data_IF_012356075531
#
_entry.id   IF_012356075531
#
_cell.length_a   1.000
_cell.length_b   1.000
_cell.length_c   1.000
_cell.angle_alpha   90.00
_cell.angle_beta   90.00
_cell.angle_gamma   90.00
#
_symmetry.space_group_name_H-M   'P 1'
#
loop_
_entity.id
_entity.type
_entity.pdbx_description
1 polymer ?
#
# COMPACT_ATOMS: atom_id res chain seq x y z
N UNK A 1 -12.13 7.47 -19.47
CA UNK A 1 -11.22 7.36 -17.92
C UNK A 1 -10.44 6.42 -17.66
N UNK A 2 -9.37 6.62 -17.10
CA UNK A 2 -8.30 5.22 -16.17
C UNK A 2 -9.35 4.87 -15.43
N UNK A 3 -10.77 4.38 -15.01
CA UNK A 3 -11.25 3.74 -13.85
C UNK A 3 -10.87 2.23 -14.45
N UNK A 4 -11.26 1.82 -15.58
CA UNK A 4 -11.12 0.50 -16.00
C UNK A 4 -9.66 -0.19 -15.83
N UNK A 5 -9.07 0.31 -16.55
CA UNK A 5 -7.46 0.37 -15.82
C UNK A 5 -6.52 0.32 -14.75
N UNK A 6 -7.46 1.08 -13.85
CA UNK A 6 -6.98 0.99 -12.67
C UNK A 6 -7.03 -0.05 -12.12
N UNK A 7 -8.61 -0.41 -11.94
CA UNK A 7 -9.50 -1.54 -11.27
C UNK A 7 -9.18 -2.83 -11.96
N UNK A 8 -8.42 -2.85 -13.52
CA UNK A 8 -7.42 -4.15 -13.54
C UNK A 8 -6.05 -4.25 -13.00
N UNK A 9 -5.67 -3.03 -12.84
CA UNK A 9 -3.88 -2.99 -12.48
C UNK A 9 -4.24 -3.47 -10.93
N UNK A 10 -5.18 -2.68 -10.01
CA UNK A 10 -5.29 -2.91 -8.79
C UNK A 10 -5.54 -4.55 -7.91
N UNK A 11 -6.97 -4.99 -8.84
CA UNK A 11 -7.61 -6.52 -8.88
C UNK A 11 -7.04 -7.71 -9.28
N UNK A 12 -7.34 -7.57 -10.88
CA UNK A 12 -7.59 -8.19 -11.55
C UNK A 12 -6.57 -8.99 -12.25
N UNK A 13 -5.50 -8.04 -12.54
CA UNK A 13 -4.30 -8.50 -13.34
C UNK A 13 -3.30 -8.92 -12.84
N UNK A 14 -3.33 -9.01 -11.58
CA UNK A 14 -2.52 -9.07 -10.46
C UNK A 14 -1.03 -8.24 -10.06
N UNK A 15 -0.89 -7.19 -11.08
CA UNK A 15 0.28 -6.78 -12.01
C UNK A 15 0.72 -5.62 -10.67
N UNK A 16 -0.16 -5.04 -10.05
CA UNK A 16 0.25 -4.50 -8.50
C UNK A 16 0.91 -4.71 -7.21
N UNK A 17 0.14 -6.37 -7.64
CA UNK A 17 0.68 -7.15 -6.62
C UNK A 17 2.73 -7.46 -6.89
N UNK A 18 2.29 -7.74 -7.88
CA UNK A 18 3.78 -8.36 -8.49
C UNK A 18 4.60 -7.02 -8.52
N UNK A 19 4.37 -6.01 -8.87
CA UNK A 19 5.27 -4.73 -8.29
C UNK A 19 5.83 -4.22 -7.02
N UNK A 20 4.58 -4.46 -6.03
CA UNK A 20 4.92 -4.49 -4.78
C UNK A 20 5.77 -5.34 -4.37
N UNK A 21 5.78 -7.13 -4.69
CA UNK A 21 6.71 -8.04 -4.62
C UNK A 21 7.92 -7.45 -4.53
N UNK A 22 8.04 -7.18 -5.89
CA UNK A 22 9.78 -6.52 -6.33
C UNK A 22 10.44 -5.79 -5.55
N UNK A 23 9.38 -4.22 -5.31
CA UNK A 23 9.78 -3.42 -4.01
C UNK A 23 10.09 -3.77 -2.70
N UNK A 24 9.25 -4.54 -2.46
CA UNK A 24 9.16 -5.09 -1.49
C UNK A 24 10.86 -5.72 -1.09
N UNK A 25 10.94 -6.99 -1.85
CA UNK A 25 12.42 -8.03 -2.18
C UNK A 25 13.56 -6.94 -1.80
N UNK A 26 13.70 -5.83 -2.91
CA UNK A 26 14.22 -4.91 -3.08
C UNK A 26 15.03 -4.20 -2.21
N UNK A 27 13.64 -3.87 -1.41
CA UNK A 27 14.46 -2.93 0.23
C UNK A 27 14.44 -3.84 1.06
N UNK A 28 13.87 -5.06 1.40
CA UNK A 28 14.69 -6.09 2.50
C UNK A 28 16.11 -6.35 1.67
N UNK A 29 16.78 -6.85 0.53
CA UNK A 29 17.62 -6.34 0.23
C UNK A 29 19.03 -5.35 0.68
N UNK A 30 18.09 -4.21 0.26
CA UNK A 30 18.65 -3.27 0.65
C UNK A 30 19.23 -2.89 2.20
N UNK A 31 18.22 -3.21 2.89
CA UNK A 31 18.50 -3.37 4.38
C UNK A 31 19.35 -4.46 4.94
N UNK A 32 19.60 -5.14 4.10
CA UNK A 32 20.14 -6.41 4.39
C UNK A 32 21.70 -5.89 4.15
N UNK A 33 21.99 -5.04 2.94
CA UNK A 33 23.33 -5.13 2.92
C UNK A 33 23.66 -3.84 3.29
N UNK A 34 22.99 -2.85 4.02
CA UNK A 34 23.62 -2.08 5.28
C UNK A 34 24.34 -2.30 6.21
N UNK A 35 25.91 -1.92 5.96
CA UNK A 35 26.51 -1.44 7.55
C UNK A 35 25.88 -1.33 8.07
N UNK A 36 25.41 -1.03 9.42
CA UNK A 36 24.61 -0.82 10.36
C UNK A 36 26.09 -0.04 11.27
N UNK A 37 25.66 1.47 11.35
CA UNK A 37 27.56 1.77 11.56
C UNK A 37 27.73 1.94 13.07
N UNK A 38 26.41 1.63 13.59
CA UNK A 38 26.98 1.75 15.69
C UNK A 38 25.90 0.65 16.08
N UNK A 39 26.73 -0.09 16.86
CA UNK A 39 26.27 -1.01 18.20
C UNK A 39 25.34 0.18 18.99
N UNK A 40 24.92 0.72 18.78
CA UNK A 40 23.75 1.79 19.42
C UNK A 40 22.63 1.41 19.76
N UNK A 41 22.10 0.09 19.33
CA UNK A 41 20.69 -0.26 19.05
C UNK A 41 19.60 0.64 18.49
N UNK A 42 20.02 2.08 17.97
CA UNK A 42 18.98 2.94 17.60
C UNK A 42 18.65 2.81 16.03
N UNK A 43 18.82 1.60 15.37
CA UNK A 43 19.01 1.75 13.94
C UNK A 43 17.19 1.02 13.86
N UNK A 44 16.96 1.81 12.54
CA UNK A 44 15.04 1.65 12.66
C UNK A 44 14.67 1.79 11.15
N UNK A 45 13.62 0.83 10.72
CA UNK A 45 13.33 0.90 9.49
C UNK A 45 11.43 1.35 9.52
N UNK A 46 11.64 2.53 9.02
CA UNK A 46 9.96 3.35 9.61
C UNK A 46 9.43 2.48 7.99
N UNK A 47 7.72 2.56 8.31
CA UNK A 47 6.79 2.11 7.57
C UNK A 47 5.87 3.10 7.39
N UNK A 48 5.65 3.56 6.12
CA UNK A 48 3.84 4.25 6.53
C UNK A 48 3.00 2.81 6.25
N UNK A 49 1.88 3.56 6.97
CA UNK A 49 0.63 2.67 7.22
C UNK A 49 -0.65 2.65 5.65
N UNK A 50 -0.54 3.41 5.09
CA UNK A 50 -1.88 3.33 4.07
C UNK A 50 -1.32 3.21 2.65
N UNK A 51 -1.79 2.19 1.96
CA UNK A 51 -1.34 1.91 0.65
C UNK A 51 0.09 1.12 0.64
N UNK A 52 0.85 0.77 2.02
CA UNK A 52 2.13 0.24 2.26
C UNK A 52 1.41 -1.32 3.02
N UNK A 53 1.63 -0.82 4.45
CA UNK A 53 1.00 -1.82 5.14
C UNK A 53 -0.75 -2.25 4.88
N UNK A 54 -1.68 -1.23 5.15
CA UNK A 54 -2.78 -1.71 5.23
C UNK A 54 -3.19 -0.63 3.53
N UNK A 55 -4.34 -1.67 2.99
CA UNK A 55 -5.24 -1.11 1.50
C UNK A 55 -6.45 -0.72 1.92
N UNK A 56 -6.89 0.38 1.44
CA UNK A 56 -7.73 0.99 1.37
C UNK A 56 -8.69 1.03 0.23
N UNK A 57 -8.16 -0.61 -0.70
CA UNK A 57 -8.88 -0.11 -1.85
C UNK A 57 -9.87 -0.78 -1.90
N UNK A 58 -10.83 -1.13 -1.05
CA UNK A 58 -12.15 -1.42 -1.04
C UNK A 58 -13.22 -0.37 -0.79
N UNK A 59 -12.36 0.41 -0.39
CA UNK A 59 -13.16 1.94 -0.28
C UNK A 59 -12.94 2.46 -1.97
N UNK A 60 -11.74 2.54 -2.43
CA UNK A 60 -11.82 3.53 -3.93
C UNK A 60 -12.27 2.68 -4.78
N UNK A 61 -12.50 0.73 -4.80
CA UNK A 61 -13.18 0.43 -5.45
C UNK A 61 -14.74 0.76 -5.77
N UNK A 62 -15.37 1.16 -4.33
CA UNK A 62 -16.55 1.62 -4.47
C UNK A 62 -16.98 3.00 -4.78
N UNK A 63 -15.19 3.83 -5.28
CA UNK A 63 -15.76 5.04 -5.07
C UNK A 63 -14.90 5.46 -6.32
N UNK A 64 -14.64 4.64 -7.27
CA UNK A 64 -14.35 5.20 -9.16
C UNK A 64 -12.69 5.21 -8.71
N UNK A 65 -12.46 4.39 -7.95
CA UNK A 65 -10.55 4.13 -8.45
C UNK A 65 -10.19 5.68 -8.59
N UNK A 66 -10.05 6.76 -7.52
CA UNK A 66 -9.45 7.78 -7.40
C UNK A 66 -10.06 8.87 -8.61
N UNK A 67 -11.08 8.26 -9.47
CA UNK A 67 -11.64 8.93 -10.32
C UNK A 67 -12.61 10.26 -9.86
N UNK A 68 -12.87 10.22 -8.58
CA UNK A 68 -13.64 11.49 -8.13
C UNK A 68 -13.09 12.36 -7.51
N UNK A 69 -13.65 13.24 -6.88
CA UNK A 69 -13.23 14.00 -5.88
C UNK A 69 -12.58 13.67 -4.57
N UNK A 70 -11.68 14.39 -3.97
CA UNK A 70 -11.64 13.60 -2.75
C UNK A 70 -12.78 14.07 -1.79
N UNK A 71 -13.09 13.16 -1.13
CA UNK A 71 -14.27 13.45 0.08
C UNK A 71 -14.03 12.68 1.41
N UNK A 72 -12.62 13.17 1.82
CA UNK A 72 -12.52 13.04 3.43
C UNK A 72 -13.34 13.02 4.29
N UNK A 73 -14.39 13.55 4.59
CA UNK A 73 -15.21 12.93 5.10
C UNK A 73 -15.87 11.48 5.13
N UNK A 74 -16.40 11.21 3.99
CA UNK A 74 -16.55 9.94 3.26
C UNK A 74 -15.32 8.76 4.05
N UNK A 75 -14.02 9.38 3.85
CA UNK A 75 -13.12 8.03 3.64
C UNK A 75 -13.08 8.17 5.49
N UNK A 76 -12.80 9.19 6.27
CA UNK A 76 -12.91 8.96 7.94
C UNK A 76 -13.74 7.99 8.33
N UNK A 77 -15.32 8.55 7.87
CA UNK A 77 -16.37 7.66 8.24
C UNK A 77 -15.78 6.10 8.40
N UNK A 78 -15.62 5.83 6.91
CA UNK A 78 -15.26 4.45 6.43
C UNK A 78 -13.97 3.88 7.38
N UNK A 79 -12.80 4.44 7.97
CA UNK A 79 -11.76 4.53 8.42
C UNK A 79 -12.25 3.88 9.76
N UNK A 80 -12.56 4.70 10.48
CA UNK A 80 -14.06 4.12 12.18
C UNK A 80 -14.09 2.94 11.76
N UNK A 81 -14.35 2.24 10.64
CA UNK A 81 -15.63 1.29 10.53
C UNK A 81 -14.32 -0.21 10.48
N UNK A 82 -12.86 0.04 10.53
CA UNK A 82 -11.70 -1.01 10.49
C UNK A 82 -11.37 -1.73 9.46
N UNK A 83 -12.51 -1.30 8.36
CA UNK A 83 -12.68 -2.39 6.97
C UNK A 83 -11.14 -2.55 6.30
N UNK A 84 -9.96 -1.73 6.32
CA UNK A 84 -8.47 -1.79 5.56
C UNK A 84 -8.19 -3.46 5.86
N UNK A 85 -7.65 -3.42 4.31
CA UNK A 85 -6.86 -5.33 4.68
C UNK A 85 -6.05 -4.94 4.92
N UNK A 86 -5.13 -6.04 5.26
CA UNK A 86 -3.85 -6.23 5.68
C UNK A 86 -3.30 -6.47 3.93
N UNK A 87 -2.30 -5.57 3.92
CA UNK A 87 -1.40 -5.87 2.25
C UNK A 87 -0.79 -7.34 2.16
N UNK A 88 -1.09 -7.94 1.11
CA UNK A 88 -0.78 -9.41 1.37
C UNK A 88 0.50 -9.29 0.11
N UNK A 89 1.54 -9.10 0.33
CA UNK A 89 2.85 -9.85 -0.82
C UNK A 89 2.91 -10.99 -0.80
N UNK A 90 2.54 -11.66 -2.12
CA UNK A 90 2.22 -13.51 -2.29
C UNK A 90 3.57 -13.61 -2.45
#
# INVERSE_FOLDING_TARGET
MCIDYVGDYMGVSGQYSSDCAVVALDAAAAARALRVPADDGFDAWVFDIDETLLSNLPYYAAHGFGSNADDDKSFNEWVELAESQLYQPV
#
